data_IF_017893975691
#
_entry.id   IF_017893975691
#
_cell.length_a   1.000
_cell.length_b   1.000
_cell.length_c   1.000
_cell.angle_alpha   90.00
_cell.angle_beta   90.00
_cell.angle_gamma   90.00
#
_symmetry.space_group_name_H-M   'P 1'
#
loop_
_entity.id
_entity.type
_entity.pdbx_description
1 polymer ?
#
# COMPACT_ATOMS: atom_id res chain seq x y z
N UNK A 1 -8.69 -5.54 -4.81
CA UNK A 1 -9.37 -3.44 -4.70
C UNK A 1 -8.43 -3.59 -3.40
N UNK A 2 -8.33 -2.25 -3.01
CA UNK A 2 -7.49 -1.70 -1.97
C UNK A 2 -8.17 -0.57 -1.47
N UNK A 3 -8.36 -0.65 0.10
CA UNK A 3 -8.48 0.29 0.58
C UNK A 3 -8.28 0.57 1.76
N UNK A 4 -8.19 2.11 1.97
CA UNK A 4 -7.39 2.58 3.79
C UNK A 4 -8.16 2.76 4.55
N UNK A 5 -7.49 2.26 5.17
CA UNK A 5 -8.03 2.02 7.17
C UNK A 5 -7.70 3.41 7.35
N UNK A 6 -8.60 3.73 8.40
CA UNK A 6 -8.29 4.93 9.09
C UNK A 6 -8.16 4.83 10.11
N UNK A 7 -8.82 3.93 11.01
CA UNK A 7 -8.56 3.60 12.60
C UNK A 7 -6.86 2.94 13.13
N UNK A 8 -5.92 3.79 12.41
CA UNK A 8 -4.55 3.53 13.14
C UNK A 8 -3.96 5.18 13.37
N UNK A 9 -2.66 4.86 14.40
CA UNK A 9 -2.16 5.87 14.62
C UNK A 9 -1.76 6.51 13.24
N UNK A 10 -1.40 8.06 13.66
CA UNK A 10 -0.52 9.32 12.75
C UNK A 10 0.44 8.37 12.16
N UNK A 11 0.94 8.62 10.99
CA UNK A 11 2.44 8.16 10.36
C UNK A 11 1.71 7.10 10.04
N UNK A 12 1.19 5.85 10.13
CA UNK A 12 0.66 4.84 9.77
C UNK A 12 -0.29 4.37 8.56
N UNK A 13 0.19 3.92 7.89
CA UNK A 13 -0.65 4.01 6.37
C UNK A 13 -0.86 2.11 6.52
N UNK A 14 -2.32 2.25 6.54
CA UNK A 14 -2.90 0.77 6.89
C UNK A 14 -3.90 0.53 5.38
N UNK A 15 -3.66 -0.16 4.83
CA UNK A 15 -4.27 -1.23 3.67
C UNK A 15 -4.78 -2.17 3.74
N UNK A 16 -6.61 -2.47 3.50
CA UNK A 16 -7.21 -3.57 3.27
C UNK A 16 -7.07 -4.59 2.31
N UNK A 17 -6.67 -5.17 1.09
CA UNK A 17 -6.87 -5.20 0.04
C UNK A 17 -7.53 -6.79 -0.02
N UNK A 18 -8.78 -6.37 -0.70
CA UNK A 18 -9.74 -7.68 -0.78
C UNK A 18 -10.16 -7.73 -2.20
N UNK A 19 -10.43 -9.22 -2.54
CA UNK A 19 -10.79 -9.60 -3.77
C UNK A 19 -9.21 -9.73 -4.72
N UNK A 20 -9.56 -9.00 -6.18
CA UNK A 20 -8.50 -9.23 -7.02
C UNK A 20 -8.44 -7.54 -6.97
N UNK A 21 -6.33 -7.51 -6.69
CA UNK A 21 -5.77 -6.26 -6.79
C UNK A 21 -5.22 -5.92 -7.87
N UNK A 22 -5.93 -4.68 -8.80
CA UNK A 22 -5.85 -4.44 -10.12
C UNK A 22 -4.32 -3.33 -9.78
N UNK A 23 -4.06 -2.23 -11.27
CA UNK A 23 -3.01 -1.87 -11.60
C UNK A 23 -3.74 -0.61 -11.01
N UNK A 24 -4.82 -0.17 -11.37
CA UNK A 24 -5.91 1.05 -10.43
C UNK A 24 -5.93 1.17 -9.59
N UNK A 25 -6.19 0.40 -8.61
CA UNK A 25 -6.06 0.42 -7.29
C UNK A 25 -4.94 1.23 -6.66
N UNK A 26 -3.21 0.47 -7.58
CA UNK A 26 -1.99 0.82 -6.95
C UNK A 26 -1.96 2.59 -7.50
N UNK A 27 -2.45 2.80 -8.60
CA UNK A 27 -2.47 4.28 -9.07
C UNK A 27 -3.18 5.10 -8.46
N UNK A 28 -4.47 4.72 -8.12
CA UNK A 28 -5.27 6.10 -7.50
C UNK A 28 -5.67 6.15 -6.07
N UNK A 29 -5.03 4.52 -5.36
CA UNK A 29 -5.37 4.68 -3.81
C UNK A 29 -3.70 4.58 -2.98
N UNK A 30 -2.76 3.52 -3.89
CA UNK A 30 -1.28 3.07 -3.18
C UNK A 30 -0.46 4.22 -3.03
N UNK A 31 -0.50 4.97 -4.25
CA UNK A 31 0.45 5.85 -4.45
C UNK A 31 0.51 6.93 -4.03
N UNK A 32 -0.75 7.87 -4.19
CA UNK A 32 -0.89 9.20 -3.75
C UNK A 32 -1.18 9.27 -2.01
N UNK A 33 -1.48 7.76 -1.20
CA UNK A 33 -1.71 7.78 0.09
C UNK A 33 0.22 7.42 0.90
N UNK A 34 0.90 6.92 -0.31
CA UNK A 34 2.37 6.88 0.38
C UNK A 34 3.15 8.40 0.12
N UNK A 35 2.88 8.73 -1.05
CA UNK A 35 3.48 9.99 -1.15
C UNK A 35 2.96 11.14 -0.39
N UNK A 36 1.84 11.09 0.46
CA UNK A 36 1.21 12.05 1.50
C UNK A 36 2.22 11.86 2.86
N UNK A 37 1.85 10.69 3.18
CA UNK A 37 2.45 9.89 4.08
C UNK A 37 4.44 10.71 4.07
N UNK A 38 5.05 10.34 2.90
CA UNK A 38 6.19 10.97 3.51
C UNK A 38 6.14 12.48 3.07
N UNK A 39 5.78 13.04 2.15
CA UNK A 39 5.09 14.60 2.35
C UNK A 39 5.39 14.92 3.56
N UNK A 40 4.18 14.45 5.00
CA UNK A 40 4.04 14.62 6.46
C UNK A 40 5.12 14.09 7.11
N UNK A 41 4.97 13.04 6.99
CA UNK A 41 6.21 12.29 7.96
C UNK A 41 7.74 11.87 7.41
N UNK A 42 7.75 12.25 6.52
CA UNK A 42 9.31 12.11 5.86
C UNK A 42 9.78 10.43 6.01
N UNK A 43 9.15 9.72 5.89
CA UNK A 43 9.01 8.04 6.81
C UNK A 43 8.00 7.37 6.19
N UNK A 44 7.53 5.90 5.94
CA UNK A 44 6.74 5.19 5.57
C UNK A 44 6.07 4.10 6.68
N UNK A 45 5.40 3.92 7.38
CA UNK A 45 5.20 2.90 8.30
C UNK A 45 3.60 2.01 7.73
N UNK A 46 3.91 1.09 6.73
CA UNK A 46 3.22 0.38 5.80
C UNK A 46 2.46 -0.82 6.71
N UNK A 47 0.81 -1.16 7.01
CA UNK A 47 0.00 -2.31 7.39
C UNK A 47 -0.68 -2.30 5.88
N UNK A 48 -0.05 -3.70 5.70
CA UNK A 48 -0.98 -4.76 4.17
C UNK A 48 -1.43 -6.32 4.79
N UNK A 49 -2.82 -5.56 5.01
CA UNK A 49 -3.96 -6.83 5.53
C UNK A 49 -4.50 -7.71 4.52
N UNK A 50 -4.14 -8.33 4.05
CA UNK A 50 -4.70 -9.46 2.85
C UNK A 50 -5.81 -10.08 3.55
N UNK A 51 -6.76 -9.61 3.39
CA UNK A 51 -8.25 -10.23 3.82
C UNK A 51 -8.75 -11.55 3.24
N UNK A 52 -9.70 -12.70 4.03
CA UNK A 52 -10.34 -13.57 3.62
C UNK A 52 -10.51 -13.70 1.95
N UNK A 53 -11.13 -12.70 1.74
CA UNK A 53 -11.60 -12.74 0.06
C UNK A 53 -10.69 -12.01 -1.13
N UNK A 54 -9.31 -12.05 -0.12
CA UNK A 54 -7.70 -11.96 -1.39
C UNK A 54 -7.44 -12.89 -1.93
N UNK A 55 -8.15 -12.70 -3.69
CA UNK A 55 -7.92 -13.62 -4.67
C UNK A 55 -5.78 -13.36 -5.57
N UNK A 56 -5.76 -12.89 -4.87
CA UNK A 56 -4.46 -12.54 -6.02
C UNK A 56 -4.24 -10.90 -6.72
N UNK A 57 -2.85 -10.69 -7.22
CA UNK A 57 -2.91 -9.50 -7.85
C UNK A 57 -3.15 -10.09 -9.51
N UNK A 58 -3.13 -9.01 -10.19
CA UNK A 58 -2.98 -9.12 -11.61
C UNK A 58 -1.89 -8.92 -11.93
N UNK A 59 -1.51 -9.38 -13.25
CA UNK A 59 -0.54 -9.12 -13.72
C UNK A 59 0.51 -7.88 -13.70
N UNK A 60 -0.72 -6.53 -14.23
CA UNK A 60 -0.67 -5.54 -14.16
C UNK A 60 0.02 -4.54 -13.04
N UNK A 61 -0.76 -4.97 -11.97
CA UNK A 61 0.12 -5.05 -10.35
C UNK A 61 1.24 -4.64 -10.05
N UNK A 62 1.81 -6.66 -10.23
CA UNK A 62 2.96 -6.77 -10.02
C UNK A 62 4.03 -6.28 -10.60
N UNK A 63 3.71 -5.31 -11.36
CA UNK A 63 4.74 -4.08 -12.57
C UNK A 63 4.82 -2.77 -12.09
N UNK A 64 3.66 -2.58 -11.30
CA UNK A 64 3.46 -1.60 -10.48
C UNK A 64 3.99 -1.12 -8.92
N UNK A 65 4.24 -2.64 -8.49
CA UNK A 65 4.80 -3.45 -6.99
C UNK A 65 6.23 -2.45 -7.00
N UNK A 66 6.81 -2.78 -8.40
CA UNK A 66 8.49 -2.65 -8.69
C UNK A 66 8.78 -1.47 -8.59
N UNK A 67 8.22 -0.35 -9.68
CA UNK A 67 8.30 1.02 -9.58
C UNK A 67 8.43 1.60 -8.27
N UNK A 68 7.37 1.71 -7.29
CA UNK A 68 7.11 2.45 -5.81
C UNK A 68 7.89 1.84 -4.83
N UNK A 69 7.75 0.10 -4.76
CA UNK A 69 8.92 0.36 -4.09
C UNK A 69 10.19 0.60 -4.02
N UNK A 70 11.06 0.69 -5.59
CA UNK A 70 12.39 1.23 -6.02
C UNK A 70 12.06 2.88 -5.71
N UNK A 71 11.12 3.48 -6.11
CA UNK A 71 11.19 4.93 -5.58
C UNK A 71 11.44 5.89 -4.52
N UNK A 72 11.22 5.24 -3.83
CA UNK A 72 11.20 5.61 -1.89
C UNK A 72 11.84 4.32 -1.12
N UNK A 73 12.62 3.57 -1.42
CA UNK A 73 13.38 2.43 -0.99
C UNK A 73 14.02 3.27 0.31
N UNK A 74 14.62 4.32 0.29
CA UNK A 74 15.02 4.87 1.98
C UNK A 74 14.26 5.69 2.89
N UNK A 75 13.10 5.48 2.04
CA UNK A 75 11.22 6.29 3.21
C UNK A 75 11.08 4.94 4.17
N UNK A 76 11.22 4.50 4.06
CA UNK A 76 10.35 2.77 4.10
C UNK A 76 10.93 2.60 5.81
N UNK A 77 10.12 2.98 6.97
CA UNK A 77 10.95 2.52 8.13
C UNK A 77 10.17 0.94 8.63
N UNK A 78 8.84 0.89 8.23
CA UNK A 78 8.31 -0.60 8.44
C UNK A 78 7.66 -0.77 7.91
N UNK A 79 6.96 -2.21 7.61
CA UNK A 79 6.44 -2.78 6.88
C UNK A 79 5.64 -4.19 7.43
N UNK A 80 4.47 -4.08 7.89
CA UNK A 80 3.82 -5.21 8.58
C UNK A 80 2.86 -5.86 7.33
N UNK A 81 2.73 -6.91 6.43
CA UNK A 81 2.22 -7.75 5.57
C UNK A 81 0.99 -8.81 6.85
N UNK A 82 -0.15 -8.68 6.58
CA UNK A 82 -1.01 -9.30 7.33
C UNK A 82 -1.86 -10.23 6.64
N UNK A 83 -1.85 -11.74 6.68
CA UNK A 83 -2.87 -12.35 6.21
C UNK A 83 -3.95 -13.81 6.60
#
# INVERSE_FOLDING_TARGET
MIEILTDYPEGILAFSATSEVTADDYKNVLVPAIEKSIEQYNKITALYYLGPEFTGYTAGAMLSDTKIGLAHLTAWEKIAVVS
#
